data_IF_087454471234
#
_entry.id   IF_087454471234
#
_cell.length_a   1.000
_cell.length_b   1.000
_cell.length_c   1.000
_cell.angle_alpha   90.00
_cell.angle_beta   90.00
_cell.angle_gamma   90.00
#
_symmetry.space_group_name_H-M   'P 1'
#
loop_
_entity.id
_entity.type
_entity.pdbx_description
1 polymer ?
#
# COMPACT_ATOMS: atom_id res chain seq x y z
N UNK A 1 -15.07 -9.78 -3.00
CA UNK A 1 -15.28 -9.34 -4.24
C UNK A 1 -15.90 -8.38 -4.23
N UNK A 2 -15.32 -7.16 -5.07
CA UNK A 2 -15.85 -6.39 -4.73
C UNK A 2 -17.22 -5.56 -5.80
N UNK A 3 -16.53 -6.06 -7.37
CA UNK A 3 -17.16 -6.19 -8.48
C UNK A 3 -16.43 -6.35 -9.52
N UNK A 4 -17.37 -6.98 -10.42
CA UNK A 4 -16.53 -7.89 -11.97
C UNK A 4 -17.73 -7.60 -12.92
N UNK A 5 -17.23 -7.49 -14.17
CA UNK A 5 -17.89 -7.30 -15.77
C UNK A 5 -17.26 -7.45 -16.57
N UNK A 6 -17.65 -8.20 -17.88
CA UNK A 6 -17.42 -8.68 -18.73
C UNK A 6 -16.45 -7.67 -19.58
N UNK A 7 -15.31 -6.86 -19.86
CA UNK A 7 -15.22 -5.86 -20.58
C UNK A 7 -13.40 -6.14 -21.44
N UNK A 8 -12.79 -6.26 -22.65
CA UNK A 8 -11.65 -6.50 -23.39
C UNK A 8 -11.03 -5.04 -23.38
N UNK A 9 -9.41 -5.37 -23.82
CA UNK A 9 -8.69 -4.33 -23.24
C UNK A 9 -8.33 -3.62 -24.74
N UNK A 10 -7.67 -2.26 -24.62
CA UNK A 10 -7.77 -1.94 -26.28
C UNK A 10 -6.02 -1.38 -25.87
N UNK A 11 -5.03 -1.44 -26.94
CA UNK A 11 -4.17 -0.64 -26.81
C UNK A 11 -3.83 0.74 -27.60
N UNK A 12 -2.70 1.38 -27.16
CA UNK A 12 -2.24 2.25 -28.37
C UNK A 12 -1.38 2.13 -29.36
N UNK A 13 -2.01 1.76 -30.83
CA UNK A 13 -1.16 1.68 -31.72
C UNK A 13 -0.72 3.27 -32.40
N UNK A 14 0.07 3.50 -31.90
CA UNK A 14 0.65 5.14 -32.67
C UNK A 14 -0.70 6.25 -32.23
N UNK A 15 -1.32 6.32 -32.83
CA UNK A 15 -2.35 7.46 -32.80
C UNK A 15 -3.27 7.51 -32.31
N UNK A 16 -3.89 5.58 -33.03
CA UNK A 16 -5.13 5.14 -32.50
C UNK A 16 -5.24 3.93 -31.25
N UNK A 17 -6.57 3.78 -30.95
CA UNK A 17 -6.84 2.88 -29.81
C UNK A 17 -7.01 1.38 -30.74
N UNK A 18 -6.78 0.65 -30.28
CA UNK A 18 -7.14 -0.69 -31.01
C UNK A 18 -7.49 -1.66 -30.30
N UNK A 19 -9.01 -2.78 -30.48
CA UNK A 19 -9.60 -3.46 -29.56
C UNK A 19 -8.36 -4.83 -28.79
N UNK A 20 -8.26 -5.40 -28.12
CA UNK A 20 -7.96 -6.79 -28.02
C UNK A 20 -9.39 -7.20 -28.22
N UNK A 21 -9.05 -8.57 -29.25
CA UNK A 21 -10.02 -9.02 -28.91
C UNK A 21 -10.67 -10.13 -28.16
N UNK A 22 -9.79 -10.72 -27.40
CA UNK A 22 -9.72 -11.06 -26.25
C UNK A 22 -11.11 -11.28 -25.39
N UNK A 23 -11.71 -12.24 -24.98
CA UNK A 23 -12.86 -12.14 -24.34
C UNK A 23 -12.31 -11.79 -22.89
N UNK A 24 -12.50 -10.55 -22.20
CA UNK A 24 -11.63 -10.00 -20.79
C UNK A 24 -12.50 -9.73 -20.02
N UNK A 25 -12.29 -10.01 -18.43
CA UNK A 25 -13.06 -9.47 -17.62
C UNK A 25 -12.63 -8.56 -16.61
N UNK A 26 -13.07 -7.55 -16.44
CA UNK A 26 -12.51 -6.44 -15.42
C UNK A 26 -13.07 -6.93 -13.81
N UNK A 27 -12.15 -6.96 -13.28
CA UNK A 27 -12.26 -7.37 -11.28
C UNK A 27 -11.88 -6.55 -10.31
N UNK A 28 -12.43 -5.90 -9.94
CA UNK A 28 -12.18 -5.04 -8.55
C UNK A 28 -12.22 -5.62 -7.65
N UNK A 29 -11.40 -5.82 -6.43
CA UNK A 29 -11.35 -6.10 -5.04
C UNK A 29 -10.30 -5.60 -4.24
N UNK A 30 -10.54 -5.66 -3.24
CA UNK A 30 -9.70 -5.73 -2.10
C UNK A 30 -8.17 -6.54 -1.84
N UNK A 31 -7.13 -6.09 -1.66
CA UNK A 31 -6.04 -7.04 -1.44
C UNK A 31 -6.41 -7.51 0.26
N UNK A 32 -5.27 -8.22 0.77
CA UNK A 32 -5.16 -8.85 1.91
C UNK A 32 -4.13 -7.68 2.43
N UNK A 33 -3.52 -6.60 1.90
CA UNK A 33 -2.87 -5.36 2.38
C UNK A 33 -4.19 -4.30 2.77
N UNK A 34 -5.14 -4.64 2.26
CA UNK A 34 -6.29 -3.63 2.45
C UNK A 34 -6.47 -2.69 1.33
N UNK A 35 -5.41 -2.93 0.32
CA UNK A 35 -5.24 -2.23 -1.03
C UNK A 35 -6.37 -2.25 -2.28
N UNK A 36 -6.56 -1.34 -2.69
CA UNK A 36 -8.14 -1.53 -4.11
C UNK A 36 -6.94 -1.92 -5.18
N UNK A 37 -7.43 -3.48 -5.49
CA UNK A 37 -6.96 -3.74 -6.97
C UNK A 37 -7.99 -3.60 -8.53
N UNK A 38 -7.62 -3.11 -9.03
CA UNK A 38 -7.88 -2.96 -10.42
C UNK A 38 -7.51 -4.02 -11.29
N UNK A 39 -8.11 -5.21 -11.33
CA UNK A 39 -7.56 -5.94 -12.27
C UNK A 39 -8.08 -6.58 -13.53
N UNK A 40 -7.53 -7.10 -15.01
CA UNK A 40 -7.70 -7.71 -15.80
C UNK A 40 -7.66 -8.74 -15.70
N UNK A 41 -8.17 -9.73 -16.93
CA UNK A 41 -8.15 -11.19 -16.59
C UNK A 41 -8.74 -11.48 -18.08
N UNK A 42 -7.85 -12.89 -19.06
CA UNK A 42 -8.30 -13.63 -19.77
C UNK A 42 -9.05 -14.62 -19.39
N UNK A 43 -10.07 -14.67 -20.02
CA UNK A 43 -11.07 -15.52 -19.35
C UNK A 43 -11.12 -16.76 -20.68
N UNK A 44 -10.43 -16.59 -21.54
CA UNK A 44 -9.91 -17.99 -21.94
C UNK A 44 -8.92 -18.99 -20.93
N UNK A 45 -8.13 -17.64 -20.63
CA UNK A 45 -6.56 -18.51 -19.94
C UNK A 45 -7.37 -18.32 -18.36
N UNK A 46 -7.99 -17.52 -17.51
CA UNK A 46 -8.39 -17.33 -16.39
C UNK A 46 -7.35 -17.32 -15.33
N UNK A 47 -6.69 -16.63 -16.34
CA UNK A 47 -5.34 -15.15 -15.41
C UNK A 47 -5.43 -14.11 -15.60
N UNK A 48 -5.04 -13.76 -14.50
CA UNK A 48 -5.10 -12.25 -14.50
C UNK A 48 -3.28 -11.74 -15.62
N UNK A 49 -3.67 -10.96 -15.99
CA UNK A 49 -2.60 -10.16 -16.77
C UNK A 49 -1.77 -8.47 -16.54
N UNK A 50 -3.26 -7.62 -15.86
CA UNK A 50 -2.82 -6.60 -15.56
C UNK A 50 -3.65 -6.63 -13.60
N UNK A 51 -2.57 -5.95 -13.12
CA UNK A 51 -3.30 -5.79 -11.90
C UNK A 51 -2.58 -4.47 -11.79
N UNK A 52 -3.62 -3.47 -11.23
CA UNK A 52 -3.31 -1.80 -11.13
C UNK A 52 -4.02 -1.63 -9.41
N UNK A 53 -2.96 -1.05 -8.41
CA UNK A 53 -3.17 -0.34 -7.21
C UNK A 53 -4.01 0.61 -7.47
N UNK A 54 -5.02 1.05 -7.18
CA UNK A 54 -5.52 2.56 -6.93
C UNK A 54 -5.47 3.03 -5.66
N UNK A 55 -5.17 4.23 -5.21
CA UNK A 55 -5.77 4.88 -4.28
C UNK A 55 -6.58 5.90 -4.29
N UNK A 56 -7.56 5.93 -3.23
CA UNK A 56 -8.44 7.56 -3.37
C UNK A 56 -8.44 8.39 -4.36
N UNK A 57 -9.18 8.81 -5.22
CA UNK A 57 -9.08 9.78 -6.16
C UNK A 57 -7.85 9.87 -6.97
N UNK A 58 -7.11 8.52 -7.04
CA UNK A 58 -6.19 8.80 -7.61
C UNK A 58 -6.61 8.12 -9.25
N UNK A 59 -7.70 7.80 -9.61
CA UNK A 59 -7.82 7.56 -10.88
C UNK A 59 -9.86 7.85 -11.01
N UNK A 60 -9.85 8.28 -12.65
CA UNK A 60 -11.54 7.91 -12.85
C UNK A 60 -11.59 7.34 -13.88
N UNK A 61 -13.02 6.61 -13.92
CA UNK A 61 -13.18 5.66 -14.71
C UNK A 61 -14.52 6.18 -15.41
N UNK A 62 -14.28 6.58 -16.99
CA UNK A 62 -14.95 7.56 -17.53
C UNK A 62 -15.55 6.99 -18.77
N UNK A 63 -16.48 7.32 -19.71
CA UNK A 63 -17.05 6.66 -20.91
C UNK A 63 -16.29 7.92 -21.78
N UNK A 64 -15.78 7.13 -22.85
CA UNK A 64 -14.67 7.86 -23.70
C UNK A 64 -15.73 8.67 -25.29
N UNK A 65 -16.28 9.87 -25.11
CA UNK A 65 -17.18 10.47 -25.25
C UNK A 65 -16.74 10.72 -27.14
N UNK A 66 -15.28 10.22 -27.17
CA UNK A 66 -15.23 10.90 -28.58
C UNK A 66 -15.24 8.90 -29.58
N UNK A 67 -15.14 7.98 -28.72
CA UNK A 67 -15.55 6.47 -29.39
C UNK A 67 -16.62 6.04 -29.84
N UNK A 68 -16.41 5.55 -31.01
CA UNK A 68 -17.73 5.01 -31.09
C UNK A 68 -18.21 3.79 -30.37
N UNK A 69 -19.20 3.80 -29.90
CA UNK A 69 -19.44 2.51 -29.07
C UNK A 69 -19.46 2.67 -27.54
N UNK A 70 -18.66 0.87 -26.30
CA UNK A 70 -18.62 1.49 -25.18
C UNK A 70 -17.80 0.82 -24.90
N UNK A 71 -16.93 2.09 -25.26
CA UNK A 71 -15.58 2.04 -24.50
C UNK A 71 -15.36 3.16 -23.51
N UNK A 72 -14.49 2.78 -22.67
CA UNK A 72 -14.52 3.38 -21.22
C UNK A 72 -12.83 3.27 -21.14
N UNK A 73 -12.43 4.71 -20.10
CA UNK A 73 -10.99 4.76 -19.82
C UNK A 73 -10.85 4.71 -17.97
N UNK A 74 -10.04 4.15 -18.11
CA UNK A 74 -9.02 4.15 -16.50
C UNK A 74 -8.33 5.36 -16.57
N UNK A 75 -8.35 6.58 -16.03
CA UNK A 75 -7.43 7.56 -16.58
C UNK A 75 -6.51 7.77 -14.96
N UNK A 76 -5.16 7.57 -14.66
CA UNK A 76 -4.91 8.06 -13.85
C UNK A 76 -5.20 10.06 -13.94
N UNK A 77 -4.70 10.23 -12.50
CA UNK A 77 -5.07 12.20 -12.26
C UNK A 77 -3.53 12.74 -12.56
N UNK A 78 -2.34 11.09 -11.11
CA UNK A 78 -1.34 11.88 -11.24
C UNK A 78 -0.06 11.70 -12.21
N UNK A 79 -0.63 10.63 -13.05
CA UNK A 79 0.27 10.42 -14.24
C UNK A 79 -0.20 10.27 -15.27
N UNK A 80 0.37 9.89 -16.42
CA UNK A 80 0.08 9.62 -18.13
C UNK A 80 -0.73 8.27 -18.01
N UNK A 81 -0.55 7.68 -17.18
CA UNK A 81 -1.20 6.21 -17.51
C UNK A 81 -2.82 6.41 -18.08
N UNK A 82 -3.49 5.81 -18.96
CA UNK A 82 -4.65 5.53 -19.12
C UNK A 82 -4.63 4.09 -19.92
N UNK A 83 -5.77 3.37 -19.73
CA UNK A 83 -6.37 2.26 -19.92
C UNK A 83 -7.67 2.02 -20.25
N UNK A 84 -7.70 1.78 -21.75
CA UNK A 84 -8.37 1.72 -22.46
C UNK A 84 -9.66 0.26 -22.42
N UNK A 85 -10.63 0.11 -22.54
CA UNK A 85 -11.55 -0.93 -22.43
C UNK A 85 -13.12 -0.86 -22.92
N UNK A 86 -13.52 -1.90 -23.38
CA UNK A 86 -14.72 -1.84 -24.09
C UNK A 86 -15.39 -2.90 -23.70
N UNK A 87 -16.48 -2.23 -23.11
CA UNK A 87 -17.71 -3.29 -22.73
C UNK A 87 -17.76 -4.67 -23.56
N UNK A 88 -17.96 -5.67 -23.07
CA UNK A 88 -18.09 -7.15 -23.45
C UNK A 88 -19.82 -7.62 -22.75
N UNK A 89 -20.21 -7.25 -22.02
CA UNK A 89 -21.23 -7.63 -21.41
C UNK A 89 -22.24 -7.67 -22.31
N UNK A 90 -23.51 -8.57 -22.68
CA UNK A 90 -24.51 -8.21 -23.32
C UNK A 90 -25.40 -7.43 -23.60
N UNK A 91 -26.16 -6.83 -22.85
CA UNK A 91 -26.49 -5.38 -22.92
C UNK A 91 -25.74 -4.16 -22.20
N UNK A 92 -26.18 -3.28 -22.69
CA UNK A 92 -25.46 -1.93 -22.93
C UNK A 92 -26.18 -1.06 -21.73
N UNK A 93 -27.75 -1.15 -21.78
CA UNK A 93 -28.04 -0.17 -20.75
C UNK A 93 -27.82 -0.05 -19.35
N UNK A 94 -26.86 -1.26 -18.70
CA UNK A 94 -26.11 -1.40 -17.26
C UNK A 94 -24.47 -0.68 -17.69
N UNK A 95 -24.20 0.02 -18.83
CA UNK A 95 -22.69 0.16 -18.89
C UNK A 95 -22.96 1.44 -17.71
N UNK A 96 -23.63 2.52 -17.52
CA UNK A 96 -23.55 3.51 -17.21
C UNK A 96 -23.61 3.59 -15.75
N UNK A 97 -24.16 2.07 -15.26
CA UNK A 97 -24.24 1.58 -13.67
C UNK A 97 -22.63 0.96 -13.38
N UNK A 98 -22.06 0.26 -14.29
CA UNK A 98 -21.22 -0.53 -13.95
C UNK A 98 -20.02 1.00 -13.90
N UNK A 99 -19.88 1.91 -14.73
CA UNK A 99 -19.30 2.84 -14.80
C UNK A 99 -19.24 3.70 -13.48
N UNK A 100 -20.26 4.17 -12.92
CA UNK A 100 -20.34 4.45 -11.50
C UNK A 100 -20.00 3.70 -10.33
N UNK A 101 -20.24 1.95 -10.62
CA UNK A 101 -20.07 1.25 -9.58
C UNK A 101 -18.60 1.31 -9.70
N UNK A 102 -17.90 1.50 -10.77
CA UNK A 102 -16.26 1.25 -10.87
C UNK A 102 -16.03 2.49 -9.81
N UNK A 103 -16.16 3.54 -9.90
CA UNK A 103 -15.50 4.77 -9.41
C UNK A 103 -16.17 4.79 -7.81
N UNK A 104 -17.46 3.86 -7.81
CA UNK A 104 -17.66 4.18 -6.01
C UNK A 104 -16.53 3.03 -5.59
N UNK A 105 -16.22 2.13 -6.21
CA UNK A 105 -15.21 0.88 -5.67
C UNK A 105 -13.92 1.48 -5.33
N UNK A 106 -13.41 2.28 -6.40
CA UNK A 106 -11.80 2.36 -6.77
C UNK A 106 -11.83 3.53 -5.89
N UNK A 107 -12.53 4.42 -5.30
CA UNK A 107 -12.77 5.44 -4.30
C UNK A 107 -13.00 5.51 -3.12
N UNK A 108 -13.08 3.81 -2.31
CA UNK A 108 -13.12 3.74 -1.19
C UNK A 108 -11.80 4.04 -0.27
N UNK A 109 -12.39 4.55 0.98
CA UNK A 109 -10.99 5.27 1.84
C UNK A 109 -9.95 3.61 2.05
N UNK A 110 -8.86 3.44 2.77
CA UNK A 110 -8.06 3.10 2.81
C UNK A 110 -8.28 2.36 4.03
N UNK A 111 -8.11 1.24 4.58
CA UNK A 111 -8.60 0.83 5.67
C UNK A 111 -7.25 -0.20 6.49
N UNK A 112 -6.60 1.33 7.24
CA UNK A 112 -5.20 1.02 7.62
C UNK A 112 -5.95 0.83 9.08
N UNK A 113 -5.11 -0.96 9.07
CA UNK A 113 -5.11 -1.79 10.33
C UNK A 113 -4.34 -0.97 11.03
N UNK A 114 -4.90 0.03 11.83
CA UNK A 114 -4.44 0.37 13.18
C UNK A 114 -3.35 -0.79 13.93
N UNK A 115 -2.40 -1.23 13.47
CA UNK A 115 -1.83 -2.04 14.89
C UNK A 115 -1.54 -1.09 16.50
N UNK A 116 -2.64 -1.53 16.94
CA UNK A 116 -3.06 -1.28 18.27
C UNK A 116 -1.17 -1.13 19.39
N UNK A 117 -0.58 -0.25 19.10
CA UNK A 117 0.09 0.26 20.20
C UNK A 117 -0.15 -0.77 20.87
N UNK A 118 0.76 -1.83 22.02
CA UNK A 118 0.74 -2.59 22.86
C UNK A 118 0.70 -1.66 23.86
N UNK A 119 -0.07 -0.82 24.10
CA UNK A 119 0.44 -0.33 25.49
C UNK A 119 -0.34 -0.78 26.78
N UNK A 120 0.46 -1.80 26.95
CA UNK A 120 0.32 -2.94 27.86
C UNK A 120 1.51 -2.89 29.54
N UNK A 121 1.16 -1.59 29.15
CA UNK A 121 2.53 -1.16 31.04
C UNK A 121 2.22 0.30 30.84
N UNK A 122 1.52 0.85 31.59
CA UNK A 122 1.64 1.48 32.44
C UNK A 122 0.25 2.53 33.32
N UNK A 123 0.03 1.42 34.15
CA UNK A 123 -0.77 1.73 35.44
C UNK A 123 0.14 2.57 36.74
N UNK A 124 0.30 3.48 36.58
CA UNK A 124 0.66 4.01 37.35
C UNK A 124 -0.71 4.24 38.28
N UNK A 125 -1.37 3.71 39.46
CA UNK A 125 -2.09 4.38 40.21
C UNK A 125 -0.81 4.80 41.65
N UNK A 126 -1.01 6.01 41.72
CA UNK A 126 -1.01 6.27 43.12
C UNK A 126 -1.60 6.07 44.05
N UNK A 127 -1.99 5.60 44.72
CA UNK A 127 -2.51 5.70 46.09
C UNK A 127 -1.74 4.93 46.97
N UNK A 128 -1.71 6.04 47.68
CA UNK A 128 -0.92 6.15 49.18
C UNK A 128 -1.78 5.56 50.31
N UNK A 129 -1.06 4.36 50.86
CA UNK A 129 -1.22 3.66 52.68
C UNK A 129 0.00 3.32 52.62
N UNK A 130 0.34 3.83 53.89
CA UNK A 130 1.43 3.60 54.47
C UNK A 130 0.57 2.22 55.32
N UNK A 131 1.58 1.19 55.61
CA UNK A 131 1.32 0.16 57.06
C UNK A 131 2.14 -0.56 57.30
N UNK A 132 2.59 -0.60 58.42
CA UNK A 132 4.03 -0.25 58.89
C UNK A 132 4.30 -1.93 59.49
N UNK A 133 4.98 -2.36 59.72
CA UNK A 133 5.58 -3.53 60.73
C UNK A 133 5.80 -4.87 60.17
N UNK A 134 6.83 -5.84 59.88
CA UNK A 134 8.02 -6.43 60.59
C UNK A 134 7.63 -8.38 60.33
N UNK A 135 9.15 -8.24 60.24
CA UNK A 135 9.38 -9.76 60.24
C UNK A 135 9.10 -11.06 58.93
N UNK A 136 10.06 -11.11 58.48
CA UNK A 136 11.46 -12.24 58.43
C UNK A 136 12.25 -13.01 58.10
N UNK A 137 13.25 -13.13 58.05
CA UNK A 137 14.54 -13.69 57.46
C UNK A 137 14.57 -14.63 56.12
N UNK A 138 15.51 -14.10 54.61
CA UNK A 138 16.32 -15.02 54.26
C UNK A 138 17.22 -14.62 53.69
N UNK A 139 18.67 -15.04 54.33
CA UNK A 139 20.02 -14.72 53.68
C UNK A 139 19.92 -15.64 52.29
N UNK A 140 20.80 -15.17 51.36
CA UNK A 140 21.44 -15.98 50.15
C UNK A 140 22.46 -14.96 49.25
N UNK A 141 23.72 -14.70 50.22
CA UNK A 141 24.75 -14.04 49.17
C UNK A 141 25.18 -14.74 48.07
N UNK A 142 26.02 -13.41 47.72
CA UNK A 142 26.79 -13.51 45.78
C UNK A 142 28.06 -13.45 46.68
N UNK A 143 28.97 -13.92 46.11
CA UNK A 143 29.78 -13.44 44.65
C UNK A 143 30.53 -14.82 43.22
N UNK A 144 30.65 -14.50 42.12
CA UNK A 144 31.98 -13.83 41.95
C UNK A 144 31.94 -13.76 40.20
N UNK A 145 32.52 -12.79 39.50
CA UNK A 145 33.71 -12.71 39.01
C UNK A 145 34.06 -13.39 37.86
N UNK A 146 34.01 -13.33 36.19
CA UNK A 146 35.03 -13.92 35.61
C UNK A 146 34.90 -13.21 34.22
N UNK A 147 36.28 -12.37 33.74
CA UNK A 147 36.47 -11.97 32.59
C UNK A 147 36.65 -12.59 31.57
N UNK A 148 36.69 -12.31 30.15
CA UNK A 148 37.11 -13.33 29.06
C UNK A 148 36.74 -12.40 27.52
N UNK A 149 37.29 -11.86 27.12
CA UNK A 149 37.54 -10.97 26.23
C UNK A 149 36.23 -11.84 24.28
N UNK A 150 35.32 -11.60 23.88
CA UNK A 150 35.08 -11.76 22.75
C UNK A 150 34.17 -10.41 21.73
N UNK A 151 35.09 -10.39 20.96
CA UNK A 151 34.76 -8.88 20.12
C UNK A 151 33.44 -8.93 19.69
N UNK A 152 32.13 -8.89 20.23
CA UNK A 152 30.79 -8.86 19.44
C UNK A 152 30.75 -7.34 18.92
N UNK A 153 30.63 -7.44 17.31
CA UNK A 153 30.05 -6.47 16.55
C UNK A 153 28.59 -6.44 16.94
N UNK A 154 28.42 -5.65 18.28
CA UNK A 154 26.53 -5.66 18.49
C UNK A 154 26.39 -4.67 17.72
N UNK A 155 25.06 -5.07 16.85
CA UNK A 155 24.25 -3.98 16.24
C UNK A 155 23.54 -3.93 17.28
N UNK A 156 23.65 -2.66 18.16
CA UNK A 156 22.52 -2.51 19.13
C UNK A 156 21.18 -2.11 18.85
N UNK A 157 20.32 -3.10 19.25
CA UNK A 157 18.88 -3.25 18.76
C UNK A 157 18.40 -2.33 19.70
N UNK A 158 18.90 -0.81 19.87
CA UNK A 158 18.44 0.03 21.22
C UNK A 158 17.69 1.07 20.51
N UNK A 159 16.89 1.86 21.00
CA UNK A 159 16.72 3.20 20.86
C UNK A 159 17.63 4.10 20.45
N UNK A 160 17.68 4.68 18.56
CA UNK A 160 18.52 5.74 18.69
C UNK A 160 19.27 6.71 18.88
N UNK A 161 20.33 7.16 19.66
CA UNK A 161 20.46 8.13 20.54
C UNK A 161 20.42 9.28 19.39
N UNK A 162 20.42 10.22 19.71
CA UNK A 162 20.33 11.78 19.18
C UNK A 162 21.83 11.90 18.68
N UNK A 163 23.06 11.81 19.73
CA UNK A 163 24.28 11.96 19.55
C UNK A 163 25.15 11.20 18.35
N UNK A 164 23.92 9.86 17.94
CA UNK A 164 24.60 8.94 17.08
C UNK A 164 23.99 9.16 15.56
N UNK A 165 22.93 10.26 15.59
CA UNK A 165 22.14 11.09 14.01
C UNK A 165 23.23 11.99 13.73
N UNK A 166 23.23 12.84 15.13
CA UNK A 166 24.18 13.57 14.72
C UNK A 166 25.83 13.53 14.05
N UNK A 167 26.31 12.39 14.75
CA UNK A 167 27.58 12.19 14.00
C UNK A 167 27.93 11.55 12.70
N UNK A 168 26.27 10.83 12.11
CA UNK A 168 26.27 10.13 11.11
C UNK A 168 25.76 11.39 9.85
N UNK A 169 25.38 12.47 10.31
CA UNK A 169 25.07 13.67 9.19
C UNK A 169 26.37 14.62 9.39
N UNK A 170 27.22 14.61 10.04
CA UNK A 170 28.55 15.21 10.12
C UNK A 170 29.50 14.84 8.79
N UNK A 171 29.62 13.53 8.36
CA UNK A 171 30.03 12.81 7.51
C UNK A 171 29.40 12.55 5.69
N UNK A 172 28.46 13.34 5.99
CA UNK A 172 26.99 13.70 4.34
C UNK A 172 27.92 15.19 4.12
N UNK A 173 28.92 14.86 3.49
CA UNK A 173 29.36 16.26 2.48
C UNK A 173 28.08 16.43 1.34
N UNK A 174 27.65 18.02 1.20
CA UNK A 174 27.00 17.48 -0.03
C UNK A 174 28.13 17.89 -1.56
N UNK A 175 27.78 16.98 -2.06
CA UNK A 175 28.80 16.57 -3.46
C UNK A 175 28.23 17.79 -4.48
N UNK A 176 29.76 18.34 -4.62
CA UNK A 176 29.17 19.74 -5.37
C UNK A 176 28.26 19.34 -6.84
N UNK A 177 27.32 20.27 -7.20
CA UNK A 177 27.21 20.10 -8.59
C UNK A 177 28.61 20.98 -9.28
N UNK A 178 28.80 20.04 -10.15
CA UNK A 178 29.73 20.59 -11.09
C UNK A 178 29.11 21.46 -11.92
N UNK A 179 29.23 22.57 -12.09
CA UNK A 179 28.68 23.14 -13.24
C UNK A 179 30.00 23.57 -14.45
N UNK A 180 29.86 22.67 -14.96
CA UNK A 180 30.78 22.78 -16.91
C UNK A 180 30.28 22.22 -17.56
N UNK A 181 29.61 22.50 -18.93
CA UNK A 181 29.89 22.38 -20.00
C UNK A 181 29.07 23.15 -21.52
N UNK A 182 29.83 23.88 -21.90
CA UNK A 182 28.79 24.71 -23.14
C UNK A 182 28.04 23.53 -24.02
#
# INVERSE_FOLDING_TARGET
>A
MMLEFRAGKMHLEGKRVVPDTRKGLVRIDRGEEGLIHFQWLDRTLNAVEDDQIIFPEEAVFEKVGQASGRVYILKFNTDDRKFFFWMQESNADGDEELCASVNYHINRPLEILEEEPDTSALQTSEEMVEDDISSRAGNIVLPNLGSGSMSDVTSSSGPVRLEDLQRILSNIEPGGINSDLL
#
